data_IF_031900959863
#
_entry.id   IF_031900959863
#
_cell.length_a   1.000
_cell.length_b   1.000
_cell.length_c   1.000
_cell.angle_alpha   90.00
_cell.angle_beta   90.00
_cell.angle_gamma   90.00
#
_symmetry.space_group_name_H-M   'P 1'
#
loop_
_entity.id
_entity.type
_entity.pdbx_description
1 polymer ?
#
# COMPACT_ATOMS: atom_id res chain seq x y z
N UNK A 1 -15.01 0.62 11.01
CA UNK A 1 -16.06 0.47 10.11
C UNK A 1 -16.94 -0.95 10.87
N UNK A 2 -17.76 -0.77 10.79
CA UNK A 2 -19.22 -1.61 11.35
C UNK A 2 -19.16 -2.94 10.95
N UNK A 3 -19.42 -4.43 11.42
CA UNK A 3 -18.73 -5.26 11.39
C UNK A 3 -19.60 -5.95 9.94
N UNK A 4 -20.68 -5.13 10.14
CA UNK A 4 -21.87 -5.48 8.79
C UNK A 4 -21.71 -4.69 7.79
N UNK A 5 -20.90 -3.39 7.68
CA UNK A 5 -20.70 -3.36 5.95
C UNK A 5 -19.38 -4.06 5.24
N UNK A 6 -18.53 -4.95 6.53
CA UNK A 6 -17.44 -5.92 5.73
C UNK A 6 -18.37 -7.06 5.44
N UNK A 7 -19.25 -7.16 6.38
CA UNK A 7 -19.90 -8.61 5.61
C UNK A 7 -20.64 -8.32 4.13
N UNK A 8 -21.18 -7.64 4.01
CA UNK A 8 -22.13 -6.60 3.32
C UNK A 8 -21.04 -6.63 1.94
N UNK A 9 -19.84 -6.03 2.04
CA UNK A 9 -19.25 -6.22 0.81
C UNK A 9 -18.07 -7.50 0.44
N UNK A 10 -17.97 -8.28 1.65
CA UNK A 10 -17.57 -9.18 1.30
C UNK A 10 -18.48 -10.54 0.57
N UNK A 11 -20.12 -10.16 0.86
CA UNK A 11 -20.80 -10.96 0.11
C UNK A 11 -21.07 -10.78 -1.34
N UNK A 12 -20.94 -9.29 -1.32
CA UNK A 12 -21.06 -8.55 -2.59
C UNK A 12 -19.80 -8.76 -3.64
N UNK A 13 -18.79 -9.52 -2.95
CA UNK A 13 -17.60 -9.51 -4.07
C UNK A 13 -18.22 -11.23 -4.31
N UNK A 14 -18.56 -12.21 -3.55
CA UNK A 14 -18.71 -13.67 -3.68
C UNK A 14 -19.65 -13.87 -5.05
N UNK A 15 -20.61 -12.91 -4.32
CA UNK A 15 -22.39 -13.01 -6.04
C UNK A 15 -21.22 -12.17 -7.31
N UNK A 16 -20.30 -11.26 -7.07
CA UNK A 16 -19.64 -11.07 -8.69
C UNK A 16 -18.76 -11.91 -8.96
N UNK A 17 -18.15 -12.80 -8.27
CA UNK A 17 -17.19 -13.90 -8.00
C UNK A 17 -18.02 -15.05 -8.98
N UNK A 18 -19.10 -15.50 -8.35
CA UNK A 18 -20.04 -16.33 -9.02
C UNK A 18 -20.71 -16.30 -10.72
N UNK A 19 -20.63 -14.79 -10.20
CA UNK A 19 -21.54 -14.55 -11.58
C UNK A 19 -20.27 -14.70 -12.84
N UNK A 20 -18.69 -13.93 -12.43
CA UNK A 20 -17.98 -13.90 -13.22
C UNK A 20 -16.62 -13.81 -12.82
N UNK A 21 -16.24 -15.21 -12.63
CA UNK A 21 -14.95 -16.01 -12.21
C UNK A 21 -13.56 -14.62 -12.88
N UNK A 22 -14.10 -14.39 -13.75
CA UNK A 22 -12.79 -13.96 -14.24
C UNK A 22 -12.52 -12.37 -13.13
N UNK A 23 -13.54 -12.03 -12.67
CA UNK A 23 -14.02 -10.67 -12.11
C UNK A 23 -12.23 -10.78 -10.88
N UNK A 24 -11.26 -11.55 -10.79
CA UNK A 24 -10.12 -11.62 -9.57
C UNK A 24 -9.29 -11.24 -10.56
N UNK A 25 -9.46 -11.51 -12.04
CA UNK A 25 -8.10 -10.93 -13.04
C UNK A 25 -8.46 -8.85 -12.95
N UNK A 26 -9.42 -8.65 -12.59
CA UNK A 26 -9.76 -7.01 -12.55
C UNK A 26 -9.36 -6.66 -11.33
N UNK A 27 -9.62 -7.04 -10.37
CA UNK A 27 -9.59 -6.84 -9.49
C UNK A 27 -8.14 -5.85 -9.12
N UNK A 28 -7.89 -4.97 -8.57
CA UNK A 28 -6.94 -4.73 -7.86
C UNK A 28 -6.71 -3.80 -6.73
N UNK A 29 -5.94 -4.70 -5.58
CA UNK A 29 -5.73 -4.09 -4.22
C UNK A 29 -4.76 -3.10 -3.75
N UNK A 30 -4.54 -2.19 -3.15
CA UNK A 30 -3.94 -0.95 -2.68
C UNK A 30 -3.91 -1.04 -1.37
N UNK A 31 -2.72 -1.00 -0.74
CA UNK A 31 -2.55 -0.48 0.72
C UNK A 31 -1.54 0.60 1.00
N UNK A 32 -1.35 1.47 2.48
CA UNK A 32 -0.43 2.42 2.68
C UNK A 32 0.16 2.03 4.04
N UNK A 33 1.56 1.45 3.77
CA UNK A 33 2.31 1.33 4.98
C UNK A 33 3.67 2.70 5.22
N UNK A 34 3.92 2.26 6.58
CA UNK A 34 5.11 3.16 7.13
C UNK A 34 6.23 2.06 6.74
N UNK A 35 7.52 2.31 6.13
CA UNK A 35 8.36 1.83 5.57
C UNK A 35 9.73 2.26 6.26
N UNK A 36 10.57 2.23 6.29
CA UNK A 36 11.60 2.61 7.32
C UNK A 36 12.71 3.15 5.89
N UNK A 37 13.40 4.21 5.89
CA UNK A 37 14.37 4.59 4.94
C UNK A 37 15.45 4.17 5.72
N UNK A 38 15.80 3.68 6.75
CA UNK A 38 17.10 3.15 7.65
C UNK A 38 16.67 1.69 8.43
N UNK A 39 17.03 0.74 7.92
CA UNK A 39 16.92 -0.33 8.74
C UNK A 39 18.25 -0.50 9.98
N UNK A 40 17.31 -0.22 11.21
CA UNK A 40 18.05 -0.56 12.33
C UNK A 40 18.96 -1.76 12.49
N UNK A 41 20.18 -1.52 12.85
CA UNK A 41 20.72 -2.96 13.29
C UNK A 41 20.07 -4.06 14.07
N UNK A 42 20.07 -4.65 14.04
CA UNK A 42 19.52 -6.24 14.91
C UNK A 42 20.42 -6.48 16.10
N UNK A 43 19.60 -6.35 17.08
CA UNK A 43 20.30 -7.26 18.25
C UNK A 43 21.58 -7.81 18.27
N UNK A 44 21.76 -8.87 17.22
CA UNK A 44 22.61 -9.47 16.83
C UNK A 44 23.63 -8.76 16.43
N UNK A 45 23.48 -8.20 15.46
CA UNK A 45 24.24 -7.02 14.64
C UNK A 45 24.95 -6.27 15.36
N UNK A 46 24.46 -5.40 16.51
CA UNK A 46 24.62 -4.61 17.72
C UNK A 46 25.85 -5.06 18.63
N UNK A 47 25.65 -6.36 18.76
CA UNK A 47 26.46 -7.26 19.94
C UNK A 47 28.21 -6.78 19.59
N UNK A 48 28.92 -6.14 20.28
CA UNK A 48 30.38 -5.85 19.92
C UNK A 48 30.77 -6.48 21.11
N UNK A 49 32.13 -7.38 21.04
CA UNK A 49 33.26 -7.70 21.90
C UNK A 49 33.89 -6.25 22.46
N UNK A 50 33.94 -6.04 24.16
CA UNK A 50 34.21 -5.34 24.57
C UNK A 50 35.12 -5.20 25.84
N UNK A 51 35.93 -4.98 26.12
CA UNK A 51 37.27 -5.17 27.43
C UNK A 51 36.06 -4.26 28.45
N UNK A 52 35.94 -5.18 29.70
CA UNK A 52 35.11 -4.37 30.77
C UNK A 52 35.46 -3.00 31.16
N UNK A 53 36.25 -2.62 30.73
CA UNK A 53 37.10 -1.13 31.25
C UNK A 53 36.64 -0.12 29.95
N UNK A 54 36.20 -0.58 28.83
CA UNK A 54 35.61 0.36 27.76
C UNK A 54 34.48 1.18 28.03
N UNK A 55 34.40 2.02 27.65
CA UNK A 55 32.99 3.44 27.94
C UNK A 55 31.83 2.80 26.92
N UNK A 56 30.60 2.26 28.18
CA UNK A 56 29.10 2.28 27.27
C UNK A 56 29.29 3.05 26.49
N UNK A 57 28.28 2.25 25.02
CA UNK A 57 28.40 3.21 23.65
C UNK A 57 26.99 4.01 24.08
N UNK A 58 26.59 5.22 24.13
CA UNK A 58 25.48 5.97 24.11
C UNK A 58 24.49 5.61 23.07
N UNK A 59 23.34 4.70 23.45
CA UNK A 59 22.43 4.52 22.10
C UNK A 59 21.80 5.53 22.16
N UNK A 60 21.61 6.09 20.84
CA UNK A 60 20.59 7.25 20.69
C UNK A 60 19.29 7.27 21.02
N UNK A 61 18.53 7.58 21.22
CA UNK A 61 17.11 7.48 21.38
C UNK A 61 16.73 8.09 20.31
N UNK A 62 16.24 6.85 19.44
CA UNK A 62 15.59 7.25 18.16
C UNK A 62 14.12 7.92 18.39
N UNK A 63 13.16 8.49 17.93
CA UNK A 63 12.16 9.00 17.82
C UNK A 63 11.35 7.64 16.37
N UNK A 64 10.34 7.01 16.85
CA UNK A 64 9.91 6.28 16.22
C UNK A 64 9.15 6.45 15.00
N UNK A 65 9.30 7.73 14.34
CA UNK A 65 8.72 8.28 13.21
C UNK A 65 9.87 8.72 12.12
N UNK A 66 10.93 9.29 12.87
CA UNK A 66 12.07 10.06 12.22
C UNK A 66 12.38 10.22 10.88
N UNK A 67 12.16 8.63 10.39
CA UNK A 67 13.16 8.14 9.13
C UNK A 67 12.13 6.69 8.31
N UNK A 68 10.96 7.02 8.61
CA UNK A 68 9.82 6.63 8.18
C UNK A 68 9.57 7.22 6.89
N UNK A 69 9.33 6.43 6.20
CA UNK A 69 8.53 6.94 4.66
C UNK A 69 7.32 6.43 4.38
N UNK A 70 6.15 7.01 3.99
CA UNK A 70 5.02 6.05 3.28
C UNK A 70 4.76 5.59 2.20
N UNK A 71 4.81 4.28 1.96
CA UNK A 71 4.81 3.91 0.74
C UNK A 71 3.39 3.42 0.58
N UNK A 72 2.67 3.90 -0.70
CA UNK A 72 1.50 3.11 -1.30
C UNK A 72 1.67 2.41 -2.31
N UNK A 73 1.47 1.00 -2.46
CA UNK A 73 1.42 -0.48 -2.95
C UNK A 73 0.15 -0.46 -3.64
N UNK A 74 0.37 -0.52 -5.01
CA UNK A 74 -1.14 -1.07 -5.71
C UNK A 74 -0.68 -2.38 -6.70
N UNK A 75 -1.67 -3.46 -6.37
CA UNK A 75 -1.43 -4.61 -7.07
C UNK A 75 -2.45 -5.14 -7.46
N UNK A 76 -2.40 -6.69 -8.33
CA UNK A 76 -2.81 -7.46 -9.13
C UNK A 76 -2.48 -8.58 -8.57
N UNK A 77 -3.34 -9.83 -8.88
CA UNK A 77 -3.00 -11.03 -8.87
C UNK A 77 -2.01 -11.43 -10.01
N UNK A 78 -1.09 -10.57 -11.08
CA UNK A 78 -0.20 -10.35 -11.67
C UNK A 78 1.16 -9.49 -11.53
N UNK A 79 0.78 -9.25 -10.09
CA UNK A 79 1.78 -8.52 -9.31
C UNK A 79 1.96 -7.04 -9.14
N UNK A 80 2.63 -6.02 -9.09
CA UNK A 80 2.97 -5.00 -8.36
C UNK A 80 2.68 -4.07 -9.68
N UNK A 81 1.24 -3.03 -9.92
CA UNK A 81 0.98 -2.26 -10.83
C UNK A 81 1.76 -0.93 -10.80
N UNK A 82 1.65 -0.23 -9.15
CA UNK A 82 2.34 1.28 -8.95
C UNK A 82 3.32 0.51 -7.37
N UNK A 83 4.00 1.00 -7.30
CA UNK A 83 4.77 1.35 -6.19
C UNK A 83 4.95 3.29 -6.48
N UNK A 84 4.62 4.02 -5.03
CA UNK A 84 4.64 5.20 -4.54
C UNK A 84 5.17 5.30 -3.04
N UNK A 85 6.37 5.58 -2.65
CA UNK A 85 7.00 6.45 -2.26
C UNK A 85 6.93 8.25 -2.24
N UNK A 86 5.64 8.45 -0.74
CA UNK A 86 5.45 9.64 -0.56
C UNK A 86 6.89 10.44 -0.02
N UNK A 87 6.78 11.82 -1.03
CA UNK A 87 7.74 12.92 -0.36
C UNK A 87 7.55 13.10 0.97
N UNK A 88 8.85 12.70 2.57
CA UNK A 88 9.18 13.14 3.44
C UNK A 88 8.24 14.81 3.65
N UNK A 89 7.56 14.44 4.73
CA UNK A 89 6.97 15.88 5.51
C UNK A 89 5.71 15.76 4.67
N UNK A 90 5.50 15.16 3.67
CA UNK A 90 3.67 15.09 2.90
C UNK A 90 3.28 13.89 4.00
N UNK A 91 1.51 15.08 3.64
CA UNK A 91 0.44 14.17 4.63
C UNK A 91 -0.11 13.20 3.52
N UNK A 92 -0.72 12.25 4.09
CA UNK A 92 -1.83 11.44 2.73
C UNK A 92 -3.39 11.94 3.15
N UNK A 93 -3.71 12.58 2.39
CA UNK A 93 -5.14 13.41 2.47
C UNK A 93 -5.91 12.91 1.21
N UNK A 94 -6.95 13.46 0.97
CA UNK A 94 -7.98 12.71 0.32
C UNK A 94 -7.56 13.31 -1.24
N UNK A 95 -7.37 14.90 -0.96
CA UNK A 95 -6.94 15.26 -2.30
C UNK A 95 -5.66 14.89 -3.12
N UNK A 96 -4.42 14.55 -2.04
CA UNK A 96 -3.51 14.06 -2.69
C UNK A 96 -3.61 12.60 -3.31
N UNK A 97 -4.11 11.31 -2.47
CA UNK A 97 -4.85 10.15 -2.90
C UNK A 97 -5.54 9.86 -3.64
N UNK A 98 -6.47 11.08 -4.34
CA UNK A 98 -7.74 10.79 -5.50
C UNK A 98 -6.22 11.84 -6.72
N UNK A 99 -5.63 12.81 -6.29
CA UNK A 99 -4.45 12.86 -7.39
C UNK A 99 -3.59 11.76 -7.89
N UNK A 100 -2.66 11.27 -7.03
CA UNK A 100 -1.84 9.67 -7.36
C UNK A 100 -3.08 8.85 -8.28
N UNK A 101 -4.05 8.39 -7.30
CA UNK A 101 -4.66 7.78 -8.22
C UNK A 101 -4.79 8.63 -9.88
N UNK A 102 -5.39 9.66 -10.00
CA UNK A 102 -5.50 9.94 -11.36
C UNK A 102 -4.54 9.90 -12.30
N UNK A 103 -3.05 10.51 -11.94
CA UNK A 103 -1.79 11.25 -12.48
C UNK A 103 -1.02 9.68 -12.29
N UNK A 104 -0.81 8.73 -11.39
CA UNK A 104 -0.25 7.59 -11.60
C UNK A 104 -0.38 6.39 -11.58
N UNK A 105 -1.94 6.05 -10.91
CA UNK A 105 -2.57 4.61 -10.68
C UNK A 105 -2.47 4.40 -12.32
N UNK A 106 -3.58 5.20 -12.52
CA UNK A 106 -4.38 5.05 -13.93
C UNK A 106 -3.63 4.99 -15.04
N UNK A 107 -2.64 5.78 -14.79
CA UNK A 107 -1.86 5.38 -16.58
C UNK A 107 -0.31 4.04 -16.09
N UNK A 108 -0.20 3.63 -15.03
CA UNK A 108 -0.14 2.83 -14.62
C UNK A 108 -0.59 1.28 -14.81
N UNK A 109 -1.57 1.77 -14.83
CA UNK A 109 -2.43 0.33 -15.20
C UNK A 109 -2.74 0.33 -17.01
N UNK A 110 -2.69 1.46 -17.54
CA UNK A 110 -2.51 1.28 -18.85
C UNK A 110 -1.30 0.40 -19.13
N UNK A 111 -0.60 1.10 -18.58
CA UNK A 111 1.39 0.75 -19.01
C UNK A 111 1.40 -1.01 -19.01
N UNK A 112 0.89 -1.52 -17.88
CA UNK A 112 0.93 -2.30 -17.03
C UNK A 112 0.20 -4.00 -17.51
N UNK A 113 -1.05 -3.36 -17.44
CA UNK A 113 -2.42 -4.14 -17.95
C UNK A 113 -3.11 -3.45 -19.10
N UNK A 114 -2.65 -3.35 -19.91
CA UNK A 114 -3.37 -3.04 -21.40
C UNK A 114 -4.87 -3.84 -21.53
N UNK A 115 -6.03 -3.18 -21.60
CA UNK A 115 -7.25 -3.48 -21.99
C UNK A 115 -7.99 -3.50 -20.62
N UNK A 116 -7.09 -3.82 -19.41
CA UNK A 116 -7.85 -3.54 -18.05
C UNK A 116 -9.14 -2.60 -18.07
N UNK A 117 -8.47 -1.17 -18.04
CA UNK A 117 -9.52 -0.57 -18.00
C UNK A 117 -10.95 -0.17 -18.91
N UNK A 118 -10.60 -1.10 -19.90
CA UNK A 118 -11.90 -1.11 -20.76
C UNK A 118 -13.12 -2.05 -20.43
N UNK A 119 -12.43 -3.03 -19.49
CA UNK A 119 -13.25 -4.36 -19.17
C UNK A 119 -14.28 -4.38 -17.47
N UNK A 120 -13.80 -2.58 -16.92
CA UNK A 120 -14.46 -2.77 -15.84
C UNK A 120 -13.48 -2.98 -14.25
N UNK A 121 -12.25 -2.50 -14.27
CA UNK A 121 -11.51 -2.74 -13.24
C UNK A 121 -11.77 -1.98 -11.87
N UNK A 122 -11.65 -2.83 -10.97
CA UNK A 122 -12.36 -2.43 -9.79
C UNK A 122 -11.11 -1.90 -8.43
N UNK A 123 -10.77 -1.05 -8.11
CA UNK A 123 -9.90 -1.03 -6.93
C UNK A 123 -10.12 -1.23 -5.57
N UNK A 124 -10.26 -2.31 -5.23
CA UNK A 124 -10.00 -2.12 -3.57
C UNK A 124 -8.66 -1.94 -3.00
N UNK A 125 -9.03 -0.73 -1.94
CA UNK A 125 -8.28 0.07 -1.03
C UNK A 125 -8.59 -0.28 0.28
N UNK A 126 -7.82 -0.72 1.26
CA UNK A 126 -8.13 -1.05 2.53
C UNK A 126 -8.47 -0.16 3.60
N UNK A 127 -8.52 0.92 3.23
CA UNK A 127 -9.70 1.88 3.55
C UNK A 127 -10.59 2.12 2.87
N UNK A 128 -11.36 1.28 3.05
CA UNK A 128 -12.69 1.43 3.30
C UNK A 128 -13.94 1.45 1.66
N UNK A 129 -13.19 1.48 0.77
CA UNK A 129 -14.19 2.71 -0.58
C UNK A 129 -13.30 1.06 -1.82
N UNK A 130 -14.66 0.54 -2.35
CA UNK A 130 -14.70 -0.34 -3.31
C UNK A 130 -15.47 1.25 -4.44
N UNK A 131 -14.00 1.76 -5.22
CA UNK A 131 -14.08 2.81 -6.12
C UNK A 131 -14.24 1.71 -7.47
N UNK A 132 -15.51 1.74 -8.23
CA UNK A 132 -15.72 1.77 -9.39
C UNK A 132 -15.10 2.48 -10.17
N UNK A 133 -13.69 2.27 -10.55
CA UNK A 133 -13.43 3.33 -11.99
C UNK A 133 -14.41 3.47 -13.13
N UNK A 134 -15.29 4.08 -12.91
CA UNK A 134 -16.10 4.56 -14.45
C UNK A 134 -15.49 5.15 -15.48
N UNK A 135 -15.77 4.57 -16.60
CA UNK A 135 -15.01 5.57 -17.92
C UNK A 135 -16.15 6.91 -17.60
N UNK A 136 -15.03 8.51 -17.22
CA UNK A 136 -15.64 9.08 -17.80
C UNK A 136 -14.94 9.48 -19.29
#
# INVERSE_FOLDING_TARGET
MHKQQRVQVATQLVRWYEEDPSIVERIVTGDETLVHHYEPDSKRQSMEWRHPSSPVQKKFKRQPSSKKVMLTLFWDMHGPILVHFQAHGQTLNSANSCAMLRNEHKPAICKKRRGMLSKKSYCIMTMHVLIQQQRQ
#
